data_IF_995575659599
#
_entry.id   IF_995575659599
#
_cell.length_a   1.000
_cell.length_b   1.000
_cell.length_c   1.000
_cell.angle_alpha   90.00
_cell.angle_beta   90.00
_cell.angle_gamma   90.00
#
_symmetry.space_group_name_H-M   'P 1'
#
loop_
_entity.id
_entity.type
_entity.pdbx_description
1 polymer ?
#
# COMPACT_ATOMS: atom_id res chain seq x y z
N UNK A 1 -6.49 -10.55 2.89
CA UNK A 1 -6.16 -9.61 3.45
C UNK A 1 -5.61 -8.25 2.37
N UNK A 2 -6.21 -7.18 2.75
CA UNK A 2 -5.38 -6.32 1.46
C UNK A 2 -4.08 -5.63 2.83
N UNK A 3 -3.89 -5.47 3.77
CA UNK A 3 -2.71 -5.17 4.52
C UNK A 3 -1.62 -6.01 4.13
N UNK A 4 -1.65 -7.16 3.33
CA UNK A 4 -0.37 -7.72 3.82
C UNK A 4 -0.51 -8.68 2.80
N UNK A 5 -0.34 -8.11 1.66
CA UNK A 5 -0.15 -9.24 0.04
C UNK A 5 1.55 -8.70 -0.21
N UNK A 6 2.05 -10.02 0.00
CA UNK A 6 3.47 -10.05 0.39
C UNK A 6 3.59 -10.59 -1.14
N UNK A 7 5.03 -9.94 -2.07
CA UNK A 7 5.42 -10.37 -3.42
C UNK A 7 5.76 -11.98 -3.42
N UNK A 8 5.38 -12.84 -4.25
CA UNK A 8 6.57 -14.24 -4.27
C UNK A 8 7.75 -14.01 -4.85
N UNK A 9 8.62 -14.46 -4.36
CA UNK A 9 10.23 -14.60 -4.74
C UNK A 9 10.07 -16.39 -5.63
N UNK A 10 10.58 -15.72 -7.21
CA UNK A 10 11.01 -16.21 -7.89
C UNK A 10 12.15 -16.61 -8.31
N UNK A 11 12.42 -17.89 -8.85
CA UNK A 11 13.76 -18.31 -9.16
C UNK A 11 14.86 -17.74 -10.69
N UNK A 12 14.09 -16.63 -10.83
CA UNK A 12 14.21 -16.06 -12.32
C UNK A 12 13.77 -14.39 -12.42
N UNK A 13 14.35 -13.72 -12.85
CA UNK A 13 14.02 -12.25 -13.33
C UNK A 13 12.91 -12.13 -13.48
N UNK A 14 11.70 -10.76 -12.99
CA UNK A 14 12.47 -10.34 -11.99
C UNK A 14 12.88 -10.34 -10.55
N UNK A 15 12.63 -11.23 -10.18
CA UNK A 15 12.87 -12.50 -8.58
C UNK A 15 12.15 -11.79 -7.81
N UNK A 16 11.12 -10.91 -8.22
CA UNK A 16 9.52 -10.64 -7.29
C UNK A 16 8.39 -10.25 -8.05
N UNK A 17 7.49 -11.63 -7.97
CA UNK A 17 5.91 -11.17 -8.27
C UNK A 17 5.05 -10.96 -7.50
N UNK A 18 4.09 -9.74 -8.09
CA UNK A 18 3.18 -9.44 -6.96
C UNK A 18 1.69 -10.38 -7.66
N UNK A 19 0.31 -10.22 -6.33
CA UNK A 19 -0.77 -10.51 -6.80
C UNK A 19 -1.44 -9.47 -7.96
N UNK A 20 -1.98 -10.08 -8.78
CA UNK A 20 -2.79 -9.72 -9.32
C UNK A 20 -4.09 -8.34 -8.87
N UNK A 21 -4.15 -9.00 -7.43
CA UNK A 21 -5.13 -8.43 -6.30
C UNK A 21 -4.62 -6.80 -5.80
N UNK A 22 -3.39 -6.68 -6.49
CA UNK A 22 -2.10 -5.55 -5.84
C UNK A 22 -1.50 -6.09 -4.78
N UNK A 23 -0.86 -5.01 -4.18
CA UNK A 23 -0.09 -5.18 -3.11
C UNK A 23 -0.31 -4.32 -1.61
N UNK A 24 -0.02 -5.14 -0.61
CA UNK A 24 -0.65 -5.15 0.83
C UNK A 24 -0.10 -3.37 1.20
N UNK A 25 -0.85 -2.37 1.92
CA UNK A 25 -0.71 -1.35 2.11
C UNK A 25 0.22 -1.23 2.63
N UNK A 26 0.65 -1.80 4.01
CA UNK A 26 2.12 -1.63 4.52
C UNK A 26 3.39 -1.69 3.58
N UNK A 27 3.31 -2.84 2.79
CA UNK A 27 4.03 -2.83 1.75
C UNK A 27 4.76 -1.63 0.59
N UNK A 28 3.55 -0.92 0.16
CA UNK A 28 3.66 0.19 -0.43
C UNK A 28 3.87 1.22 0.39
N UNK A 29 3.59 1.38 1.42
CA UNK A 29 3.69 2.55 2.43
C UNK A 29 4.14 2.51 3.56
N UNK A 30 5.18 1.55 4.16
CA UNK A 30 5.72 0.97 5.15
C UNK A 30 5.95 2.26 6.00
N UNK A 31 5.95 4.14 5.82
CA UNK A 31 6.04 4.70 6.61
C UNK A 31 4.59 4.89 7.69
N UNK A 32 3.56 4.06 6.90
CA UNK A 32 2.40 3.63 7.84
C UNK A 32 2.77 3.31 9.40
N UNK A 33 3.51 2.56 9.66
CA UNK A 33 3.97 2.02 10.51
C UNK A 33 4.33 2.93 11.73
N UNK A 34 5.06 4.17 10.93
CA UNK A 34 5.13 5.76 12.21
C UNK A 34 4.05 5.96 13.13
N UNK A 35 2.35 5.52 12.43
CA UNK A 35 1.73 5.98 12.89
C UNK A 35 1.34 5.72 14.65
N UNK A 36 1.91 4.35 14.55
CA UNK A 36 2.23 3.74 16.15
C UNK A 36 3.12 4.99 16.97
N UNK A 37 4.00 5.43 16.59
CA UNK A 37 4.43 6.57 17.11
C UNK A 37 4.13 7.90 17.15
N UNK A 38 3.19 8.33 16.23
CA UNK A 38 2.76 9.47 16.05
C UNK A 38 1.65 10.10 17.43
N UNK A 39 2.42 10.16 19.00
CA UNK A 39 2.15 9.88 20.25
C UNK A 39 1.32 11.60 20.46
N UNK A 40 1.79 12.68 19.98
CA UNK A 40 1.80 13.67 20.15
C UNK A 40 -0.23 14.21 19.78
N UNK A 41 -0.59 14.54 21.13
CA UNK A 41 -2.06 14.80 21.32
C UNK A 41 -2.12 16.28 20.57
N UNK A 42 -3.18 16.27 20.17
CA UNK A 42 -3.61 17.56 18.80
C UNK A 42 -4.99 17.66 19.12
N UNK A 43 -5.56 18.64 19.38
CA UNK A 43 -7.28 19.01 19.20
C UNK A 43 -8.18 18.11 18.21
N UNK A 44 -7.36 18.03 16.77
CA UNK A 44 -8.13 17.42 16.01
C UNK A 44 -7.82 15.99 15.58
N UNK A 45 -7.14 16.07 16.74
CA UNK A 45 -6.45 14.03 16.38
C UNK A 45 -7.49 12.67 16.21
N UNK A 46 -8.64 13.43 16.93
CA UNK A 46 -10.06 12.42 16.95
C UNK A 46 -10.56 12.91 15.82
N UNK A 47 -10.96 13.68 15.81
CA UNK A 47 -11.63 14.04 14.10
C UNK A 47 -10.56 13.60 12.79
N UNK A 48 -9.72 13.61 12.74
CA UNK A 48 -8.96 13.14 11.42
C UNK A 48 -8.48 11.65 11.52
N UNK A 49 -8.65 10.83 13.20
CA UNK A 49 -8.53 9.84 12.68
C UNK A 49 -10.02 8.58 12.25
N UNK A 50 -10.97 10.05 12.87
CA UNK A 50 -12.56 9.43 12.45
C UNK A 50 -13.08 9.62 10.99
N UNK A 51 -12.22 10.51 10.54
CA UNK A 51 -12.22 10.90 9.26
C UNK A 51 -11.60 9.62 8.59
N UNK A 52 -10.59 9.10 8.54
CA UNK A 52 -9.93 8.36 8.20
C UNK A 52 -10.06 6.69 8.09
N UNK A 53 -11.32 6.54 9.43
CA UNK A 53 -12.03 5.36 9.17
C UNK A 53 -13.19 5.38 8.70
N UNK A 54 -14.15 6.47 8.53
CA UNK A 54 -15.37 6.85 7.61
C UNK A 54 -15.08 6.70 6.16
N UNK A 55 -13.83 6.98 5.64
CA UNK A 55 -12.92 7.01 4.37
C UNK A 55 -12.61 5.70 4.06
N UNK A 56 -11.93 4.94 5.12
CA UNK A 56 -11.05 3.45 4.97
C UNK A 56 -12.26 2.62 5.14
N UNK A 57 -13.04 2.76 5.76
CA UNK A 57 -14.02 1.77 6.56
C UNK A 57 -14.76 1.10 4.73
N UNK A 58 -15.41 1.88 4.18
CA UNK A 58 -16.12 1.45 2.68
C UNK A 58 -15.80 0.92 1.99
N UNK A 59 -13.97 1.45 1.82
CA UNK A 59 -12.88 0.97 0.95
C UNK A 59 -12.16 -0.74 1.03
N UNK A 60 -12.32 -0.39 2.61
CA UNK A 60 -11.84 -2.19 3.59
C UNK A 60 -12.79 -3.05 3.39
N UNK A 61 -14.58 -2.86 2.95
CA UNK A 61 -15.47 -3.64 3.24
C UNK A 61 -15.61 -4.21 1.84
N UNK A 62 -15.33 -3.02 0.91
CA UNK A 62 -15.32 -3.43 -0.75
C UNK A 62 -14.74 -4.59 -1.18
N UNK A 63 -15.64 -5.60 -1.50
CA UNK A 63 -14.97 -6.92 -1.90
C UNK A 63 -14.09 -6.64 -2.97
N UNK A 64 -14.34 -6.31 -4.15
CA UNK A 64 -13.76 -5.78 -5.37
C UNK A 64 -12.31 -5.38 -5.31
N UNK A 65 -11.35 -5.81 -5.07
CA UNK A 65 -9.98 -5.46 -5.49
C UNK A 65 -9.76 -4.77 -6.31
N UNK A 66 -10.11 -4.82 -7.69
CA UNK A 66 -10.18 -4.36 -8.92
C UNK A 66 -9.33 -5.45 -9.54
N UNK A 67 -9.48 -5.21 -10.93
CA UNK A 67 -9.10 -5.95 -11.35
C UNK A 67 -7.62 -5.67 -12.13
N UNK A 68 -6.07 -6.15 -12.08
CA UNK A 68 -4.25 -6.06 -12.57
C UNK A 68 -4.24 -4.76 -11.93
N UNK A 69 -3.88 -4.37 -9.99
CA UNK A 69 -3.51 -3.64 -9.93
C UNK A 69 -2.32 -3.81 -9.14
N UNK A 70 -1.01 -3.02 -9.42
CA UNK A 70 -0.39 -2.86 -8.80
C UNK A 70 -0.15 -2.27 -7.35
N UNK A 71 -0.72 -1.43 -6.84
CA UNK A 71 -0.76 -0.95 -5.79
C UNK A 71 -2.40 -0.91 -4.78
N UNK A 72 -2.44 -0.83 -3.85
CA UNK A 72 -3.67 -0.63 -3.17
C UNK A 72 -4.28 0.94 -3.63
N UNK A 73 -5.28 1.11 -4.58
CA UNK A 73 -5.70 1.87 -5.18
C UNK A 73 -6.72 3.15 -4.63
N UNK A 74 -7.30 2.46 -4.07
CA UNK A 74 -8.60 2.97 -2.70
C UNK A 74 -7.95 3.38 -1.30
N UNK A 75 -6.30 3.01 -1.47
CA UNK A 75 -5.90 4.17 -0.36
C UNK A 75 -5.73 5.35 -0.70
N UNK A 76 -5.19 5.54 -1.94
CA UNK A 76 -5.46 6.84 -2.05
C UNK A 76 -6.42 7.89 -1.22
N UNK A 77 -7.82 7.46 -1.19
CA UNK A 77 -8.47 8.23 -0.78
C UNK A 77 -8.43 8.95 0.77
N UNK A 78 -7.88 7.77 1.49
CA UNK A 78 -7.46 8.17 2.89
C UNK A 78 -5.73 8.36 3.26
N UNK A 79 -5.40 8.10 2.84
CA UNK A 79 -3.74 8.17 2.62
C UNK A 79 -3.05 9.73 2.94
N UNK A 80 -4.15 10.64 2.37
CA UNK A 80 -3.55 12.04 2.41
C UNK A 80 -3.99 12.25 4.23
N UNK A 81 -5.01 12.01 4.48
CA UNK A 81 -5.25 11.80 5.95
C UNK A 81 -4.55 11.35 7.21
N UNK A 82 -4.27 9.89 6.33
CA UNK A 82 -3.07 9.64 7.88
C UNK A 82 -1.31 10.05 7.28
N UNK A 83 -1.23 11.18 6.43
CA UNK A 83 -0.05 11.90 6.57
C UNK A 83 -0.29 12.43 7.12
N UNK A 84 -1.27 13.42 7.41
CA UNK A 84 -1.56 14.65 8.44
C UNK A 84 -1.30 14.22 9.55
N UNK A 85 -1.76 13.28 10.10
CA UNK A 85 -1.97 12.61 10.96
C UNK A 85 -0.19 12.03 11.69
N UNK A 86 -0.15 11.66 11.04
CA UNK A 86 1.81 11.06 10.94
C UNK A 86 2.65 12.75 11.41
N UNK A 87 2.81 13.66 10.78
CA UNK A 87 3.75 14.79 10.90
C UNK A 87 2.88 15.26 11.59
N UNK A 88 1.47 15.60 11.92
CA UNK A 88 0.94 16.49 13.29
C UNK A 88 1.49 15.94 14.62
N UNK A 89 1.20 14.15 14.35
CA UNK A 89 0.93 13.51 15.65
C UNK A 89 2.84 13.16 16.08
N UNK A 90 3.88 13.67 15.61
CA UNK A 90 5.20 13.61 15.15
C UNK A 90 6.16 12.67 14.86
N UNK A 91 5.00 11.48 14.28
CA UNK A 91 5.95 10.29 13.76
C UNK A 91 6.74 10.50 12.60
N UNK A 92 6.21 11.38 11.52
CA UNK A 92 7.58 12.10 10.88
C UNK A 92 9.04 12.74 11.02
N UNK A 93 9.30 13.35 12.34
CA UNK A 93 10.62 13.08 12.91
C UNK A 93 10.95 12.04 13.35
N UNK A 94 10.42 10.95 13.29
CA UNK A 94 11.57 9.78 13.42
C UNK A 94 12.58 9.33 12.36
N UNK A 95 13.65 9.02 12.91
CA UNK A 95 15.05 9.12 12.12
C UNK A 95 14.72 8.14 10.64
N UNK A 96 13.84 6.91 10.91
CA UNK A 96 13.62 6.61 9.73
C UNK A 96 12.55 6.30 8.92
N UNK A 97 12.22 7.67 9.09
CA UNK A 97 10.96 8.08 7.86
C UNK A 97 11.21 8.21 6.81
N UNK A 98 12.52 8.98 6.46
CA UNK A 98 13.41 9.02 5.37
C UNK A 98 13.36 7.67 4.78
N UNK A 99 14.04 7.23 5.18
CA UNK A 99 14.49 5.40 5.06
C UNK A 99 13.15 4.77 4.16
N UNK A 100 12.04 4.88 5.13
CA UNK A 100 10.94 4.48 4.60
C UNK A 100 9.81 5.17 3.43
N UNK A 101 10.32 6.42 3.26
CA UNK A 101 9.74 6.93 2.44
C UNK A 101 10.39 6.55 0.95
N UNK A 102 11.80 6.65 0.96
CA UNK A 102 12.89 5.70 -0.12
C UNK A 102 12.41 4.16 -0.49
N UNK A 103 11.95 3.49 0.37
CA UNK A 103 11.76 2.41 0.63
C UNK A 103 10.69 2.04 -0.41
N UNK A 104 9.53 2.74 0.30
CA UNK A 104 8.51 3.00 -0.79
C UNK A 104 8.37 3.36 -1.69
N UNK A 105 9.13 4.33 -2.16
CA UNK A 105 9.49 5.03 -3.70
C UNK A 105 10.10 3.73 -4.54
N UNK A 106 10.84 3.54 -4.09
CA UNK A 106 11.51 2.53 -5.01
C UNK A 106 10.69 1.18 -5.13
N UNK A 107 9.89 0.74 -4.18
CA UNK A 107 8.77 -0.58 -4.64
C UNK A 107 7.94 0.15 -5.60
N UNK A 108 7.37 1.07 -5.65
CA UNK A 108 6.39 1.97 -6.14
C UNK A 108 6.51 2.07 -7.71
N UNK A 109 8.20 2.36 -7.94
CA UNK A 109 8.69 3.00 -9.17
C UNK A 109 9.23 1.33 -9.79
N UNK A 110 9.40 0.62 -9.12
CA UNK A 110 9.47 -1.00 -9.86
C UNK A 110 7.78 -1.48 -9.96
N UNK A 111 7.45 -1.04 -9.66
CA UNK A 111 5.99 -1.91 -9.98
C UNK A 111 5.67 -0.95 -11.12
N UNK A 112 5.66 0.70 -11.00
CA UNK A 112 5.30 1.45 -12.02
C UNK A 112 5.95 1.05 -13.68
N UNK A 113 7.41 0.80 -13.43
CA UNK A 113 8.07 0.65 -14.43
C UNK A 113 7.70 -0.64 -15.01
N UNK A 114 7.49 -1.80 -14.84
CA UNK A 114 6.54 -3.12 -14.92
C UNK A 114 5.64 -3.20 -15.31
N UNK A 115 4.94 -2.63 -14.73
CA UNK A 115 2.96 -2.53 -14.82
C UNK A 115 2.46 -2.44 -15.86
N UNK A 116 2.94 -1.40 -17.28
CA UNK A 116 2.35 -1.46 -18.65
C UNK A 116 3.68 -2.16 -19.47
N UNK A 117 4.69 -2.22 -19.29
CA UNK A 117 5.86 -3.18 -20.26
C UNK A 117 5.92 -4.47 -20.52
N UNK A 118 5.49 -5.19 -18.82
CA UNK A 118 5.47 -6.20 -18.84
C UNK A 118 5.07 -6.95 -17.74
N UNK A 119 3.51 -6.69 -17.98
CA UNK A 119 2.92 -7.53 -16.65
C UNK A 119 2.61 -9.07 -16.53
N UNK A 120 2.80 -9.62 -17.56
CA UNK A 120 3.60 -11.23 -16.96
C UNK A 120 4.56 -11.76 -16.28
N UNK A 121 5.58 -10.72 -16.39
CA UNK A 121 6.45 -10.89 -15.39
C UNK A 121 6.11 -10.00 -14.27
N UNK A 122 5.29 -8.87 -13.82
CA UNK A 122 5.20 -8.55 -13.06
C UNK A 122 4.41 -9.30 -11.50
N UNK A 123 2.77 -9.83 -12.70
CA UNK A 123 2.27 -10.59 -11.66
C UNK A 123 2.48 -12.11 -11.88
N UNK A 124 1.60 -12.76 -10.67
CA UNK A 124 1.85 -14.48 -10.66
C UNK A 124 0.37 -14.75 -10.92
N UNK A 125 0.34 -15.48 -12.05
CA UNK A 125 -0.73 -16.04 -12.52
C UNK A 125 -1.85 -16.88 -10.90
N UNK A 126 -2.66 -16.31 -10.97
CA UNK A 126 -3.26 -16.96 -9.75
C UNK A 126 -4.49 -17.98 -10.35
N UNK A 127 -3.84 -19.31 -9.52
CA UNK A 127 -4.73 -20.43 -10.21
C UNK A 127 -6.02 -20.49 -10.09
N UNK A 128 -6.37 -19.92 -8.66
CA UNK A 128 -8.01 -19.91 -8.83
C UNK A 128 -8.82 -18.66 -9.66
N UNK A 129 -8.28 -17.69 -10.25
CA UNK A 129 -8.98 -16.83 -10.68
C UNK A 129 -9.33 -17.38 -12.34
N UNK A 130 -10.78 -17.51 -12.31
CA UNK A 130 -11.26 -18.53 -13.52
C UNK A 130 -11.34 -17.62 -14.76
N UNK A 131 -10.53 -16.35 -15.12
CA UNK A 131 -10.59 -15.46 -16.03
C UNK A 131 -9.20 -15.18 -15.98
N UNK A 132 -7.91 -15.84 -15.97
CA UNK A 132 -6.92 -15.71 -16.58
C UNK A 132 -6.97 -15.79 -17.97
N UNK A 133 -6.41 -15.08 -18.81
CA UNK A 133 -6.53 -14.73 -20.56
C UNK A 133 -5.30 -15.97 -20.89
N UNK A 134 -5.24 -17.02 -21.38
CA UNK A 134 -4.99 -17.53 -21.97
C UNK A 134 -3.70 -16.96 -23.00
#
# INVERSE_FOLDING_TARGET
CMLWLAPQLVTGAPYLRWSVHGMGLLLGSPWLLLLLRARQRFPQRAALWLAALAVMAPALLYQNSGQRQFSYRFALDFLPILLVLLVVGGGARSRWFPALVIASAIVQLHGAWLFDRDPARLFVSDPWWPFAPE
#
